data_IF_514771340277
#
_entry.id   IF_514771340277
#
_cell.length_a   1.000
_cell.length_b   1.000
_cell.length_c   1.000
_cell.angle_alpha   90.00
_cell.angle_beta   90.00
_cell.angle_gamma   90.00
#
_symmetry.space_group_name_H-M   'P 1'
#
loop_
_entity.id
_entity.type
_entity.pdbx_description
1 polymer ?
#
# COMPACT_ATOMS: atom_id res chain seq x y z
N UNK A 1 -9.64 5.34 -0.11
CA UNK A 1 -8.98 4.24 -1.82
C UNK A 1 -8.07 5.16 -2.21
N UNK A 2 -6.80 4.51 -2.62
CA UNK A 2 -5.48 4.24 -3.05
C UNK A 2 -5.78 4.21 -4.32
N UNK A 3 -5.05 5.27 -5.19
CA UNK A 3 -4.93 5.44 -6.53
C UNK A 3 -4.02 4.86 -6.93
N UNK A 4 -3.93 4.10 -8.45
CA UNK A 4 -3.02 3.70 -9.16
C UNK A 4 -1.81 4.37 -9.31
N UNK A 5 -1.58 5.90 -8.87
CA UNK A 5 -0.29 6.58 -8.98
C UNK A 5 0.34 5.82 -7.56
N UNK A 6 -0.48 6.10 -6.93
CA UNK A 6 0.43 5.55 -5.29
C UNK A 6 0.69 4.24 -5.61
N UNK A 7 -0.13 3.35 -6.11
CA UNK A 7 0.65 1.70 -6.08
C UNK A 7 1.87 1.88 -6.74
N UNK A 8 1.77 2.28 -8.07
CA UNK A 8 2.97 2.59 -8.81
C UNK A 8 4.09 2.74 -8.02
N UNK A 9 3.77 3.94 -7.34
CA UNK A 9 4.69 4.47 -6.37
C UNK A 9 5.38 3.76 -5.01
N UNK A 10 4.67 3.11 -5.00
CA UNK A 10 4.88 2.10 -3.60
C UNK A 10 5.54 0.90 -4.44
N UNK A 11 5.35 0.40 -5.46
CA UNK A 11 6.60 -0.47 -6.36
C UNK A 11 7.43 -0.09 -6.89
N UNK A 12 7.66 1.35 -7.11
CA UNK A 12 8.82 2.53 -7.32
C UNK A 12 9.53 1.72 -6.11
N UNK A 13 9.34 2.69 -5.26
CA UNK A 13 10.13 2.80 -3.46
C UNK A 13 10.19 1.32 -3.35
N UNK A 14 9.72 0.18 -3.51
CA UNK A 14 10.11 -1.44 -3.36
C UNK A 14 10.80 -1.69 -3.98
N UNK A 15 11.32 -2.03 -5.66
CA UNK A 15 12.10 -1.94 -6.59
C UNK A 15 13.01 -1.07 -6.25
N UNK A 16 13.45 0.33 -5.38
CA UNK A 16 14.56 1.15 -5.09
C UNK A 16 15.35 0.39 -4.42
N UNK A 17 14.50 -0.07 -2.93
CA UNK A 17 14.52 -0.67 -2.06
C UNK A 17 15.39 -1.29 -2.11
N UNK A 18 15.61 -2.50 -2.75
CA UNK A 18 16.08 -3.71 -3.35
C UNK A 18 17.46 -3.42 -3.98
N UNK A 19 17.75 -2.07 -4.58
CA UNK A 19 19.56 -1.76 -5.06
C UNK A 19 19.89 -1.54 -3.97
N UNK A 20 21.56 -1.09 -4.49
CA UNK A 20 22.66 -1.24 -3.23
C UNK A 20 22.61 0.02 -2.61
N UNK A 21 21.65 1.24 -3.24
CA UNK A 21 21.60 2.29 -2.95
C UNK A 21 20.67 2.23 -1.65
N UNK A 22 19.89 1.71 -2.13
CA UNK A 22 18.49 1.55 -0.98
C UNK A 22 17.28 2.62 -1.31
N UNK A 23 16.91 3.17 0.10
CA UNK A 23 15.66 3.94 -0.04
C UNK A 23 16.44 4.95 1.07
N UNK A 24 16.26 6.44 0.76
CA UNK A 24 16.79 7.24 1.97
C UNK A 24 15.55 7.53 2.93
N UNK A 25 16.02 8.16 4.01
CA UNK A 25 15.01 7.93 5.19
C UNK A 25 13.83 8.33 4.69
N UNK A 26 13.62 9.67 3.63
CA UNK A 26 12.72 10.59 3.16
C UNK A 26 11.56 9.15 2.53
N UNK A 27 12.35 8.61 1.78
CA UNK A 27 11.49 7.41 0.52
C UNK A 27 11.09 6.57 1.44
N UNK A 28 12.00 5.94 2.83
CA UNK A 28 11.30 5.03 3.32
C UNK A 28 10.02 5.41 4.31
N UNK A 29 10.25 6.95 4.92
CA UNK A 29 8.73 7.18 5.41
C UNK A 29 7.47 7.55 4.17
N UNK A 30 7.79 8.05 2.80
CA UNK A 30 6.82 7.90 2.09
C UNK A 30 6.60 6.56 2.06
N UNK A 31 7.15 5.99 1.35
CA UNK A 31 6.62 3.99 1.15
C UNK A 31 5.97 3.68 2.33
N UNK A 32 6.33 4.10 3.95
CA UNK A 32 5.58 3.63 5.29
C UNK A 32 3.97 4.29 5.10
N UNK A 33 3.76 5.41 4.95
CA UNK A 33 2.44 5.90 4.77
C UNK A 33 2.00 5.54 3.59
N UNK A 34 2.02 5.41 2.04
CA UNK A 34 1.63 4.95 1.14
C UNK A 34 1.11 3.61 1.31
N UNK A 35 1.98 2.70 2.13
CA UNK A 35 1.62 1.11 2.37
C UNK A 35 0.56 1.18 3.32
N UNK A 36 0.31 1.95 4.52
CA UNK A 36 -0.48 2.41 5.75
C UNK A 36 -2.04 2.45 4.81
N UNK A 37 -1.90 3.27 4.21
CA UNK A 37 -2.74 3.90 3.02
C UNK A 37 -3.74 2.14 2.09
N UNK A 38 -2.59 1.75 1.66
CA UNK A 38 -3.31 1.22 0.69
C UNK A 38 -3.66 0.16 1.30
N UNK A 39 -3.08 -1.03 3.05
CA UNK A 39 -3.58 -2.01 3.84
C UNK A 39 -4.92 -1.32 4.15
N UNK A 40 -4.99 -0.12 4.84
CA UNK A 40 -6.48 0.32 5.60
C UNK A 40 -7.31 0.19 4.68
N UNK A 41 -7.23 0.98 3.25
CA UNK A 41 -8.14 0.85 2.10
C UNK A 41 -8.66 -0.83 1.76
N UNK A 42 -7.47 -1.86 1.57
CA UNK A 42 -7.75 -3.08 1.69
C UNK A 42 -8.53 -3.53 2.44
N UNK A 43 -8.40 -3.55 3.52
CA UNK A 43 -8.90 -3.70 4.80
C UNK A 43 -10.03 -3.88 5.07
N UNK A 44 -10.60 -2.24 5.00
CA UNK A 44 -11.98 -1.70 4.29
C UNK A 44 -12.99 -2.66 3.49
N UNK A 45 -11.94 -2.85 2.57
CA UNK A 45 -12.93 -3.85 0.97
C UNK A 45 -12.72 -4.81 1.63
N UNK A 46 -12.16 -5.85 2.23
CA UNK A 46 -11.88 -7.08 2.70
C UNK A 46 -12.92 -7.55 3.61
N UNK A 47 -13.68 -6.35 4.79
CA UNK A 47 -14.37 -6.13 5.68
C UNK A 47 -15.62 -6.62 5.15
N UNK A 48 -16.12 -5.05 3.96
CA UNK A 48 -17.08 -5.34 3.22
C UNK A 48 -17.51 -6.68 2.75
N UNK A 49 -16.42 -7.21 1.83
CA UNK A 49 -16.69 -8.47 1.37
C UNK A 49 -17.27 -9.44 2.26
N UNK A 50 -16.39 -9.61 3.18
CA UNK A 50 -16.92 -10.75 4.20
C UNK A 50 -17.80 -10.44 4.82
N UNK A 51 -18.76 -9.14 5.14
CA UNK A 51 -19.99 -9.07 5.68
C UNK A 51 -21.22 -9.23 4.78
N UNK A 52 -20.89 -9.35 3.40
CA UNK A 52 -21.29 -9.51 2.13
C UNK A 52 -21.76 -11.20 1.90
N UNK A 53 -20.45 -11.90 2.19
CA UNK A 53 -21.07 -13.39 2.28
C UNK A 53 -21.80 -13.86 3.53
N UNK A 54 -21.59 -13.51 5.09
CA UNK A 54 -22.25 -13.98 5.89
C UNK A 54 -23.72 -13.37 5.86
N UNK A 55 -24.42 -12.91 4.79
CA UNK A 55 -25.83 -12.33 4.97
C UNK A 55 -26.29 -13.60 4.24
N UNK A 56 -25.76 -14.86 4.30
CA UNK A 56 -26.65 -15.87 3.54
C UNK A 56 -27.17 -17.12 4.18
#
# INVERSE_FOLDING_TARGET
>A
MVTEKEIERINQLAKKSKTTEGLTEEEAKEQAVLRRKYIDSFKSNLRAHLDSIKKV
#
